data_IF_107613243087
#
_entry.id   IF_107613243087
#
_cell.length_a   1.000
_cell.length_b   1.000
_cell.length_c   1.000
_cell.angle_alpha   90.00
_cell.angle_beta   90.00
_cell.angle_gamma   90.00
#
_symmetry.space_group_name_H-M   'P 1'
#
loop_
_entity.id
_entity.type
_entity.pdbx_description
1 polymer ?
#
# COMPACT_ATOMS: atom_id res chain seq x y z
N UNK A 1 -32.95 21.01 -8.10
CA UNK A 1 -32.04 19.80 -8.48
C UNK A 1 -30.85 20.30 -9.07
N UNK A 2 -30.37 20.99 -9.11
CA UNK A 2 -29.22 20.96 -10.11
C UNK A 2 -28.42 19.61 -10.36
N UNK A 3 -28.44 19.06 -11.70
CA UNK A 3 -27.95 17.40 -11.75
C UNK A 3 -26.22 17.69 -11.78
N UNK A 4 -25.67 17.34 -10.81
CA UNK A 4 -24.27 17.69 -10.49
C UNK A 4 -23.86 16.39 -11.45
N UNK A 5 -23.27 16.69 -13.27
CA UNK A 5 -22.56 15.51 -13.75
C UNK A 5 -21.42 14.89 -13.32
N UNK A 6 -21.50 13.59 -12.71
CA UNK A 6 -20.48 13.06 -11.93
C UNK A 6 -19.57 12.75 -13.30
N UNK A 7 -18.36 13.48 -13.16
CA UNK A 7 -16.83 12.99 -14.19
C UNK A 7 -16.54 11.95 -13.62
N UNK A 8 -16.57 10.94 -14.24
CA UNK A 8 -15.84 9.63 -14.16
C UNK A 8 -14.78 9.69 -14.51
N UNK A 9 -13.23 9.44 -14.22
CA UNK A 9 -12.30 9.02 -14.94
C UNK A 9 -11.45 7.89 -13.78
N UNK A 10 -10.48 7.13 -14.73
CA UNK A 10 -9.96 5.92 -14.34
C UNK A 10 -10.84 4.92 -13.52
N UNK A 11 -12.36 5.45 -13.31
CA UNK A 11 -12.93 4.78 -11.90
C UNK A 11 -13.05 5.84 -10.99
N UNK A 12 -12.58 7.20 -11.03
CA UNK A 12 -12.52 8.06 -9.99
C UNK A 12 -13.56 8.95 -10.43
N UNK A 13 -14.06 9.51 -9.31
CA UNK A 13 -15.02 11.08 -8.73
C UNK A 13 -13.98 11.92 -9.31
N UNK A 14 -14.17 12.52 -10.35
CA UNK A 14 -12.96 13.71 -10.31
C UNK A 14 -13.27 14.91 -8.90
N UNK A 15 -14.73 15.26 -9.10
CA UNK A 15 -15.19 16.30 -8.72
C UNK A 15 -15.12 15.79 -7.14
N UNK A 16 -15.04 14.91 -6.61
CA UNK A 16 -15.25 14.21 -5.18
C UNK A 16 -13.46 14.42 -5.08
N UNK A 17 -12.66 14.13 -5.56
CA UNK A 17 -11.46 14.36 -5.39
C UNK A 17 -10.96 15.75 -5.19
N UNK A 18 -11.33 16.77 -5.94
CA UNK A 18 -11.27 18.64 -5.46
C UNK A 18 -11.67 18.81 -4.35
N UNK A 19 -13.21 17.99 -4.22
CA UNK A 19 -14.09 18.85 -2.75
C UNK A 19 -13.50 18.12 -1.76
N UNK A 20 -12.66 16.80 -1.88
CA UNK A 20 -11.71 15.81 -1.18
C UNK A 20 -10.39 17.40 -0.13
N UNK A 21 -9.80 17.59 -1.54
CA UNK A 21 -9.03 18.32 -1.23
C UNK A 21 -9.27 19.90 -0.77
N UNK A 22 -10.14 20.41 -1.14
CA UNK A 22 -10.99 21.90 -0.56
C UNK A 22 -11.17 21.58 1.05
N UNK A 23 -11.60 20.74 1.28
CA UNK A 23 -12.18 19.79 2.79
C UNK A 23 -10.73 20.22 3.41
N UNK A 24 -9.88 19.50 2.72
CA UNK A 24 -8.14 19.22 3.54
C UNK A 24 -7.75 20.82 3.89
N UNK A 25 -7.68 21.49 2.81
CA UNK A 25 -7.35 22.72 2.56
C UNK A 25 -8.11 23.94 3.49
N UNK A 26 -9.82 23.85 3.72
CA UNK A 26 -10.44 24.47 4.29
C UNK A 26 -9.92 24.15 5.85
N UNK A 27 -9.82 22.70 6.34
CA UNK A 27 -9.77 22.12 7.63
C UNK A 27 -8.37 20.96 7.40
N UNK A 28 -6.87 21.43 7.73
CA UNK A 28 -5.82 20.34 7.57
C UNK A 28 -6.18 19.11 8.74
N UNK A 29 -7.20 19.24 9.92
CA UNK A 29 -7.14 18.27 10.87
C UNK A 29 -7.85 17.08 9.84
N UNK A 30 -8.30 17.45 9.16
CA UNK A 30 -9.06 16.12 8.65
C UNK A 30 -8.01 15.48 7.10
N UNK A 31 -7.10 15.81 7.02
CA UNK A 31 -6.25 14.47 6.66
C UNK A 31 -5.14 13.57 7.67
N UNK A 32 -5.56 14.05 8.61
CA UNK A 32 -5.59 12.61 9.79
C UNK A 32 -6.06 11.61 9.71
N UNK A 33 -5.05 10.29 9.14
CA UNK A 33 -5.15 9.32 9.26
C UNK A 33 -5.03 7.80 9.98
N UNK A 34 -5.54 7.54 11.10
CA UNK A 34 -4.64 6.19 11.52
C UNK A 34 -5.18 4.92 11.27
N UNK A 35 -4.61 3.95 10.22
CA UNK A 35 -5.27 2.98 10.32
C UNK A 35 -4.46 1.75 11.11
N UNK A 36 -5.17 0.62 10.98
CA UNK A 36 -5.13 -0.62 12.54
C UNK A 36 -5.24 -2.16 11.84
N UNK A 37 -4.37 -2.68 12.33
CA UNK A 37 -4.26 -3.97 11.63
C UNK A 37 -4.39 -4.95 13.69
N UNK A 38 -4.61 -5.99 13.26
CA UNK A 38 -4.73 -7.20 14.41
C UNK A 38 -4.61 -8.16 14.11
N UNK A 39 -3.43 -8.70 14.46
CA UNK A 39 -2.69 -10.11 14.27
C UNK A 39 -2.89 -11.24 15.18
N UNK A 40 -3.49 -12.52 15.41
CA UNK A 40 -3.48 -13.78 16.14
C UNK A 40 -2.39 -14.10 15.64
N UNK A 41 -1.56 -15.56 16.29
CA UNK A 41 -0.48 -16.29 15.96
C UNK A 41 -1.73 -17.52 15.71
N UNK A 42 -1.54 -18.68 14.89
CA UNK A 42 -2.56 -19.96 14.40
C UNK A 42 -1.97 -21.07 15.66
N UNK A 43 -0.50 -21.67 14.85
CA UNK A 43 0.47 -22.73 14.93
C UNK A 43 1.65 -21.94 14.18
N UNK A 44 2.43 -22.93 14.49
CA UNK A 44 3.79 -22.68 13.36
C UNK A 44 4.19 -20.99 13.03
N UNK A 45 4.57 -21.39 11.73
CA UNK A 45 4.82 -20.03 10.92
C UNK A 45 3.62 -19.31 10.56
N UNK A 46 3.00 -19.95 11.07
CA UNK A 46 0.86 -19.77 10.62
C UNK A 46 0.55 -18.39 11.72
N UNK A 47 -0.14 -17.17 10.87
CA UNK A 47 -1.04 -16.53 11.56
C UNK A 47 -2.07 -15.90 10.93
N UNK A 48 -3.01 -14.90 11.18
CA UNK A 48 -3.80 -14.53 10.66
C UNK A 48 -3.75 -12.89 11.28
N UNK A 49 -4.16 -12.00 9.82
CA UNK A 49 -4.50 -10.43 10.24
C UNK A 49 -6.20 -10.34 10.13
N UNK A 50 -6.10 -9.39 10.69
CA UNK A 50 -7.77 -8.73 10.69
C UNK A 50 -7.76 -7.58 11.01
N UNK A 51 -8.03 -6.74 9.53
CA UNK A 51 -8.14 -5.05 8.70
C UNK A 51 -9.98 -4.76 8.74
N UNK A 52 -10.13 -3.49 10.02
CA UNK A 52 -11.92 -3.60 9.84
C UNK A 52 -11.22 -1.95 9.98
N UNK A 53 -11.20 -1.19 11.35
CA UNK A 53 -11.02 0.14 11.30
C UNK A 53 -10.06 1.01 11.22
N UNK A 54 -10.37 2.42 10.97
CA UNK A 54 -9.31 3.04 10.96
C UNK A 54 -10.23 4.95 11.26
N UNK A 55 -9.54 5.42 11.84
CA UNK A 55 -9.64 6.85 11.67
C UNK A 55 -9.10 7.98 10.81
N UNK A 56 -10.39 8.53 10.20
CA UNK A 56 -10.15 9.46 9.04
C UNK A 56 -10.99 10.55 8.80
N UNK A 57 -10.39 11.43 8.53
CA UNK A 57 -11.76 12.34 8.02
C UNK A 57 -12.26 13.69 9.39
N UNK A 58 -12.11 13.07 10.52
CA UNK A 58 -12.13 13.19 11.23
C UNK A 58 -13.31 12.96 12.51
N UNK A 59 -13.46 11.45 12.51
CA UNK A 59 -14.25 10.24 12.97
C UNK A 59 -13.51 9.25 12.39
N UNK A 60 -13.88 8.14 13.62
CA UNK A 60 -13.71 6.71 12.99
C UNK A 60 -14.77 6.60 12.30
N UNK A 61 -14.08 5.64 11.44
CA UNK A 61 -14.64 4.73 10.17
C UNK A 61 -15.49 3.75 10.62
N UNK A 62 -16.61 3.32 10.53
CA UNK A 62 -17.86 2.29 10.76
C UNK A 62 -18.53 2.13 9.02
N UNK A 63 -17.53 1.98 7.85
CA UNK A 63 -18.08 1.94 6.61
C UNK A 63 -18.07 0.21 6.62
N UNK A 64 -17.06 -0.55 7.13
CA UNK A 64 -16.74 -1.61 6.61
C UNK A 64 -17.28 -2.63 7.91
N UNK A 65 -18.70 -3.50 7.41
CA UNK A 65 -19.06 -4.12 8.41
C UNK A 65 -18.85 -5.59 9.13
N UNK A 66 -17.73 -5.85 8.27
CA UNK A 66 -16.79 -7.43 8.43
C UNK A 66 -15.39 -6.64 8.22
N UNK A 67 -14.29 -7.51 9.27
CA UNK A 67 -12.91 -6.85 8.35
C UNK A 67 -12.57 -8.06 7.36
N UNK A 68 -11.32 -7.53 6.68
CA UNK A 68 -10.72 -8.47 6.03
C UNK A 68 -9.57 -8.83 6.67
N UNK A 69 -9.68 -10.29 5.97
CA UNK A 69 -8.78 -11.75 6.81
C UNK A 69 -7.61 -11.74 5.61
N UNK A 70 -6.16 -12.05 6.52
CA UNK A 70 -5.19 -12.27 5.46
C UNK A 70 -4.69 -13.23 6.60
N UNK A 71 -4.37 -14.65 5.73
CA UNK A 71 -3.37 -15.63 6.21
C UNK A 71 -1.93 -15.32 5.69
N UNK A 72 -0.71 -15.36 6.47
CA UNK A 72 0.09 -15.27 6.67
C UNK A 72 0.66 -16.66 7.12
N UNK A 73 1.65 -17.59 6.01
CA UNK A 73 2.25 -18.34 5.98
C UNK A 73 3.80 -18.57 5.73
N UNK A 74 4.16 -19.73 5.77
CA UNK A 74 5.44 -20.02 5.05
C UNK A 74 6.09 -21.01 3.70
N UNK A 75 6.44 -21.04 3.06
CA UNK A 75 7.06 -22.34 2.42
C UNK A 75 7.17 -23.43 2.53
N UNK A 76 7.53 -24.27 2.24
CA UNK A 76 8.15 -25.56 3.10
C UNK A 76 9.72 -25.86 3.39
N UNK A 77 10.28 -24.96 2.23
CA UNK A 77 11.85 -24.34 2.73
C UNK A 77 12.00 -23.84 3.93
N UNK A 78 10.88 -22.75 4.32
CA UNK A 78 10.90 -21.83 5.16
C UNK A 78 10.19 -22.10 6.20
N UNK A 79 9.63 -23.54 6.74
CA UNK A 79 9.02 -24.18 7.29
C UNK A 79 7.53 -24.12 8.03
N UNK A 80 7.32 -23.55 7.08
CA UNK A 80 5.59 -23.79 6.77
C UNK A 80 4.94 -24.90 5.42
N UNK A 81 3.51 -24.69 5.64
CA UNK A 81 3.06 -25.69 4.60
C UNK A 81 2.02 -25.03 3.42
N UNK A 82 2.36 -23.61 2.88
CA UNK A 82 1.62 -22.51 2.12
C UNK A 82 0.52 -22.54 2.70
N UNK A 83 0.17 -21.83 3.35
CA UNK A 83 -0.97 -21.83 4.29
C UNK A 83 -1.49 -20.54 4.07
N UNK A 84 -0.44 -19.58 3.12
CA UNK A 84 -0.95 -18.35 3.14
C UNK A 84 0.48 -18.09 2.54
N UNK A 85 0.79 -16.87 1.74
CA UNK A 85 1.58 -16.22 1.28
C UNK A 85 2.64 -15.55 2.13
N UNK A 86 3.58 -15.76 2.41
CA UNK A 86 4.52 -15.46 3.51
C UNK A 86 4.78 -13.49 4.14
N UNK A 87 5.13 -13.11 4.98
CA UNK A 87 4.96 -11.40 5.02
C UNK A 87 5.58 -10.92 4.27
N UNK A 88 6.97 -10.86 4.11
CA UNK A 88 7.83 -10.45 2.96
C UNK A 88 7.26 -10.42 1.36
N UNK A 89 6.35 -10.98 0.95
CA UNK A 89 5.52 -11.34 -0.20
C UNK A 89 4.22 -10.39 0.18
N UNK A 90 3.76 -10.30 0.72
CA UNK A 90 2.93 -9.35 2.03
C UNK A 90 3.43 -7.81 1.70
N UNK A 91 4.41 -7.32 1.84
CA UNK A 91 5.02 -6.28 1.89
C UNK A 91 4.98 -6.16 0.20
N UNK A 92 5.62 -6.76 -0.45
CA UNK A 92 5.04 -6.63 -2.17
C UNK A 92 4.02 -6.25 -2.48
N UNK A 93 3.07 -6.88 -2.35
CA UNK A 93 1.31 -6.96 -2.30
C UNK A 93 0.93 -5.30 -1.89
N UNK A 94 1.31 -4.69 -0.59
CA UNK A 94 1.34 -3.57 -0.49
C UNK A 94 1.40 -3.02 -1.05
N UNK A 95 2.94 -2.61 -1.51
CA UNK A 95 3.38 -1.76 -2.42
C UNK A 95 3.37 -1.88 -3.62
N UNK A 96 2.76 -2.83 -4.07
CA UNK A 96 2.24 -2.73 -5.66
C UNK A 96 1.03 -2.33 -5.58
N UNK A 97 -0.27 -2.53 -5.04
CA UNK A 97 -1.39 -1.68 -4.35
C UNK A 97 -0.87 -0.30 -4.61
N UNK A 98 -0.36 -0.02 -3.44
CA UNK A 98 0.12 1.48 -2.80
C UNK A 98 0.42 2.03 -4.29
N UNK A 99 1.56 1.73 -5.09
CA UNK A 99 1.96 2.90 -6.37
C UNK A 99 0.89 2.29 -8.04
N UNK A 100 0.47 1.88 -7.65
CA UNK A 100 -0.87 1.57 -9.00
C UNK A 100 -1.45 2.43 -8.63
N UNK A 101 -2.33 2.57 -7.18
CA UNK A 101 -3.69 3.66 -6.96
C UNK A 101 -2.47 5.06 -6.62
N UNK A 102 -1.76 5.28 -6.50
CA UNK A 102 -1.00 6.64 -6.68
C UNK A 102 -1.07 6.85 -7.29
N UNK A 103 -0.77 5.76 -8.85
CA UNK A 103 -0.47 6.61 -10.04
C UNK A 103 -1.63 7.19 -10.72
N UNK A 104 -2.34 6.03 -10.42
CA UNK A 104 -4.02 6.16 -11.01
C UNK A 104 -4.76 7.23 -10.30
N UNK A 105 -4.17 7.66 -9.12
CA UNK A 105 -5.20 8.77 -9.20
C UNK A 105 -4.76 10.27 -8.96
N UNK A 106 -3.13 10.12 -9.42
CA UNK A 106 -2.41 11.24 -10.33
C UNK A 106 -2.87 11.20 -11.71
N UNK A 107 -2.64 10.55 -12.62
CA UNK A 107 -3.05 10.50 -13.81
C UNK A 107 -5.08 10.93 -14.03
N UNK A 108 -5.36 10.72 -13.18
CA UNK A 108 -7.14 11.18 -13.11
C UNK A 108 -6.81 12.57 -12.84
N UNK A 109 -6.36 12.98 -11.64
CA UNK A 109 -6.12 14.15 -11.40
C UNK A 109 -5.18 15.19 -12.41
N UNK A 110 -4.80 14.89 -13.12
CA UNK A 110 -4.06 15.51 -14.52
C UNK A 110 -5.62 15.00 -15.82
N UNK A 111 -5.95 14.41 -15.62
CA UNK A 111 -7.40 14.35 -17.14
C UNK A 111 -6.50 12.96 -17.60
N UNK A 112 -5.63 12.27 -17.52
CA UNK A 112 -5.12 11.38 -18.35
C UNK A 112 -5.86 10.05 -18.16
N UNK A 113 -6.39 9.60 -19.19
CA UNK A 113 -7.07 8.20 -19.04
C UNK A 113 -6.14 7.13 -19.28
N UNK A 114 -6.32 6.32 -18.25
CA UNK A 114 -5.56 4.86 -17.86
C UNK A 114 -5.88 3.91 -19.14
N UNK A 115 -5.89 3.18 -20.32
CA UNK A 115 -6.48 1.87 -20.84
C UNK A 115 -5.89 1.01 -20.36
N UNK A 116 -4.89 0.08 -20.00
CA UNK A 116 -4.17 -0.68 -19.12
C UNK A 116 -3.17 -0.18 -17.93
N UNK A 117 -2.56 -0.75 -17.16
CA UNK A 117 -1.87 -0.95 -16.00
C UNK A 117 -1.47 -2.31 -15.39
N UNK A 118 0.03 -2.44 -15.83
CA UNK A 118 -0.10 -3.89 -14.76
C UNK A 118 1.47 -3.49 -14.44
N UNK A 119 1.53 -4.36 -12.83
CA UNK A 119 2.80 -3.98 -11.58
C UNK A 119 3.11 -5.13 -11.55
N UNK A 120 4.51 -5.40 -12.01
CA UNK A 120 5.11 -6.05 -11.81
C UNK A 120 6.60 -6.10 -10.42
N UNK A 121 6.82 -6.96 -9.29
CA UNK A 121 7.75 -6.50 -8.29
C UNK A 121 8.57 -7.60 -7.97
N UNK A 122 9.83 -7.80 -8.07
CA UNK A 122 10.66 -8.26 -7.54
C UNK A 122 11.60 -7.58 -6.67
N UNK A 123 12.09 -8.77 -5.02
CA UNK A 123 13.04 -7.72 -4.50
C UNK A 123 14.10 -9.18 -3.81
N UNK A 124 15.20 -9.05 -3.03
CA UNK A 124 16.15 -9.97 -2.85
C UNK A 124 16.40 -10.07 -1.47
N UNK A 125 16.75 -11.12 -0.76
CA UNK A 125 16.55 -10.85 0.75
C UNK A 125 17.90 -12.23 0.83
N UNK A 126 18.57 -12.23 1.83
CA UNK A 126 19.29 -12.92 2.70
C UNK A 126 19.11 -13.20 3.70
N UNK A 127 18.75 -14.16 3.56
CA UNK A 127 18.11 -15.08 5.02
C UNK A 127 18.99 -15.00 6.07
N UNK A 128 20.09 -14.91 6.25
CA UNK A 128 21.32 -15.07 6.90
C UNK A 128 21.19 -14.07 7.76
N UNK A 129 20.67 -12.68 7.65
CA UNK A 129 20.17 -11.72 8.68
C UNK A 129 19.03 -11.88 9.46
N UNK A 130 17.99 -12.95 9.15
CA UNK A 130 16.71 -13.11 9.56
C UNK A 130 17.33 -14.07 10.92
N UNK A 131 17.88 -14.97 10.44
CA UNK A 131 18.31 -16.55 11.10
C UNK A 131 19.94 -15.99 12.11
N UNK A 132 19.95 -14.88 11.98
CA UNK A 132 21.34 -14.18 12.99
C UNK A 132 22.81 -15.11 12.73
N UNK A 133 22.91 -15.96 11.20
CA UNK A 133 24.23 -16.02 11.19
C UNK A 133 25.55 -15.52 10.40
N UNK A 134 24.76 -14.46 10.34
CA UNK A 134 25.78 -13.00 9.99
C UNK A 134 25.52 -11.62 9.98
N UNK A 135 26.03 -11.21 11.12
CA UNK A 135 25.63 -9.58 11.57
C UNK A 135 26.31 -8.43 10.13
N UNK A 136 26.84 -8.77 9.52
CA UNK A 136 27.04 -7.95 8.64
C UNK A 136 25.53 -7.94 7.57
N UNK A 137 24.68 -8.76 7.51
CA UNK A 137 23.76 -8.77 6.46
C UNK A 137 22.46 -8.12 7.77
N UNK A 138 21.97 -6.73 6.98
CA UNK A 138 20.62 -6.27 7.46
C UNK A 138 19.54 -7.24 7.34
N UNK A 139 18.78 -7.72 8.01
CA UNK A 139 17.55 -8.76 7.68
C UNK A 139 16.91 -7.63 6.83
N UNK A 140 16.31 -8.07 5.96
CA UNK A 140 14.66 -7.42 4.58
C UNK A 140 15.42 -7.59 3.37
N UNK A 141 14.88 -6.95 2.96
CA UNK A 141 15.07 -6.80 1.34
C UNK A 141 16.14 -5.66 1.13
N UNK A 142 17.62 -6.12 0.16
CA UNK A 142 17.99 -5.73 -0.26
C UNK A 142 17.97 -4.55 -1.26
N UNK A 143 17.43 -4.76 -2.57
CA UNK A 143 16.83 -4.10 -3.50
C UNK A 143 15.14 -4.41 -3.76
N UNK A 144 14.39 -3.61 -4.28
CA UNK A 144 12.53 -4.35 -4.42
C UNK A 144 13.05 -3.14 -5.79
N UNK A 145 12.34 -3.93 -6.76
CA UNK A 145 12.45 -3.42 -8.33
C UNK A 145 10.89 -3.45 -8.61
N UNK A 146 10.33 -2.73 -9.48
CA UNK A 146 8.79 -2.26 -9.77
C UNK A 146 9.10 -1.47 -11.27
N UNK A 147 8.65 -2.80 -11.85
CA UNK A 147 8.23 -2.98 -13.50
C UNK A 147 6.80 -2.57 -13.92
N UNK A 148 6.23 -0.80 -14.06
CA UNK A 148 4.98 -0.56 -14.47
C UNK A 148 4.81 -0.64 -16.02
N UNK A 149 4.03 -1.59 -16.52
CA UNK A 149 3.54 -1.75 -17.91
C UNK A 149 2.26 -0.80 -17.93
N UNK A 150 2.20 0.57 -18.69
CA UNK A 150 0.94 1.37 -19.04
C UNK A 150 0.88 2.08 -20.49
N UNK A 151 -0.47 1.77 -20.43
CA UNK A 151 -1.14 2.65 -22.13
C UNK A 151 -1.82 3.47 -21.37
N UNK A 152 -1.87 4.70 -21.76
CA UNK A 152 -2.20 6.12 -21.53
C UNK A 152 -2.60 6.42 -22.61
N UNK A 153 -3.67 7.78 -22.51
CA UNK A 153 -3.77 9.04 -23.30
C UNK A 153 -2.87 10.03 -23.22
N UNK A 154 -1.78 9.96 -23.37
CA UNK A 154 -0.65 11.06 -22.78
C UNK A 154 0.37 10.87 -23.73
N UNK A 155 1.48 11.62 -23.90
CA UNK A 155 2.70 11.99 -24.05
C UNK A 155 3.51 10.75 -22.82
N UNK A 156 4.92 10.50 -23.80
CA UNK A 156 5.65 9.42 -22.89
C UNK A 156 6.31 10.54 -21.68
N UNK A 157 6.69 11.64 -22.16
CA UNK A 157 6.89 12.20 -20.97
C UNK A 157 6.28 12.77 -19.86
N UNK A 158 4.50 12.77 -19.47
CA UNK A 158 3.92 13.08 -19.31
C UNK A 158 3.80 11.78 -18.27
N UNK A 159 3.74 10.81 -18.87
CA UNK A 159 3.79 9.28 -18.46
C UNK A 159 4.94 8.63 -17.57
N UNK A 160 6.16 9.60 -17.79
CA UNK A 160 7.33 9.19 -17.43
C UNK A 160 7.43 10.07 -15.36
N UNK A 161 6.73 11.34 -15.96
CA UNK A 161 6.64 12.13 -14.91
C UNK A 161 5.49 11.51 -13.56
N UNK A 162 4.44 11.02 -14.32
CA UNK A 162 3.95 10.41 -13.64
C UNK A 162 4.27 9.19 -12.84
N UNK A 163 4.93 8.56 -13.01
CA UNK A 163 5.72 7.19 -12.59
C UNK A 163 6.68 7.80 -11.70
N UNK A 164 7.74 8.41 -12.22
CA UNK A 164 8.26 9.39 -11.03
C UNK A 164 7.73 10.08 -9.77
N UNK A 165 6.27 10.76 -10.03
CA UNK A 165 5.21 10.90 -8.91
C UNK A 165 5.06 9.67 -8.20
N UNK A 166 4.57 8.58 -8.77
CA UNK A 166 3.92 7.25 -8.03
C UNK A 166 5.33 7.04 -7.17
N UNK A 167 6.65 6.81 -7.55
CA UNK A 167 7.24 6.97 -6.67
C UNK A 167 7.66 7.38 -5.54
N UNK A 168 7.38 8.85 -5.92
CA UNK A 168 7.97 9.60 -4.80
C UNK A 168 6.97 9.91 -3.81
N UNK A 169 5.51 10.02 -3.90
CA UNK A 169 4.71 10.08 -3.58
C UNK A 169 3.48 9.05 -2.92
N UNK A 170 4.17 7.88 -3.03
CA UNK A 170 3.22 6.28 -2.68
C UNK A 170 3.90 6.19 -1.45
N UNK A 171 2.80 6.22 -0.44
CA UNK A 171 2.77 6.31 0.88
C UNK A 171 3.70 5.08 1.60
N UNK A 172 3.48 3.81 1.07
CA UNK A 172 4.10 2.40 1.35
C UNK A 172 5.50 2.53 0.74
N UNK A 173 5.76 3.28 -0.67
CA UNK A 173 7.08 3.13 -1.52
C UNK A 173 8.16 4.19 -0.67
N UNK A 174 7.44 5.37 0.04
CA UNK A 174 7.86 6.37 0.73
C UNK A 174 8.77 5.75 1.99
N UNK A 175 7.35 5.06 2.98
CA UNK A 175 7.63 3.75 3.81
C UNK A 175 9.04 3.23 3.88
N UNK A 176 8.99 2.23 3.06
CA UNK A 176 9.96 1.09 2.70
C UNK A 176 12.01 1.68 2.24
N UNK A 177 11.14 3.60 1.79
CA UNK A 177 12.72 3.70 1.09
C UNK A 177 13.16 4.60 2.36
N UNK A 178 12.49 4.92 3.34
CA UNK A 178 12.98 5.89 4.27
C UNK A 178 13.07 5.14 5.54
N UNK A 179 13.93 5.37 6.70
CA UNK A 179 13.72 4.82 8.07
C UNK A 179 12.50 5.28 8.89
N UNK A 180 11.56 4.33 9.18
CA UNK A 180 10.28 4.81 10.24
C UNK A 180 10.66 4.28 11.35
N UNK A 181 10.22 4.69 12.04
CA UNK A 181 10.37 4.08 13.73
C UNK A 181 9.70 2.99 14.28
N UNK A 182 9.71 2.09 14.50
CA UNK A 182 8.83 0.93 14.66
C UNK A 182 9.15 0.88 15.84
N UNK A 183 8.29 1.25 16.80
CA UNK A 183 8.26 0.49 18.42
C UNK A 183 8.12 -0.73 18.63
N UNK A 184 8.45 -1.79 19.42
CA UNK A 184 8.05 -3.54 19.79
C UNK A 184 8.21 -3.19 21.19
N UNK A 185 6.60 -3.59 21.80
CA UNK A 185 6.99 -3.01 23.52
C UNK A 185 5.94 -4.60 23.70
N UNK A 186 6.14 -5.01 25.03
CA UNK A 186 5.73 -6.05 25.31
C UNK A 186 4.41 -5.19 26.22
N UNK A 187 3.25 -5.90 26.44
CA UNK A 187 2.20 -5.36 26.98
C UNK A 187 1.38 -6.87 27.98
N UNK A 188 1.94 -6.48 29.37
CA UNK A 188 1.36 -7.28 30.57
C UNK A 188 0.22 -7.64 30.17
N UNK A 189 -0.57 -9.08 30.55
CA UNK A 189 -1.89 -9.60 30.71
C UNK A 189 -2.45 -9.43 31.72
#
# INVERSE_FOLDING_TARGET
MTTHTTTMLNGLDTQQMVDTIEAIKRDPALAHFEFRARNQWIDGGMNRSRIQDFYGAGREDDSRQEPFEFTNGEPPVLLGANEGANPVEFLLHALAGCVTTTFVLHAAARGIRIRELATELDGDIDVQGLIGLNDAITPGYQEIRIKMRVKADCTDEELDDLLRYAQARSPVCNTVCRPVPVKVERVAH
#
